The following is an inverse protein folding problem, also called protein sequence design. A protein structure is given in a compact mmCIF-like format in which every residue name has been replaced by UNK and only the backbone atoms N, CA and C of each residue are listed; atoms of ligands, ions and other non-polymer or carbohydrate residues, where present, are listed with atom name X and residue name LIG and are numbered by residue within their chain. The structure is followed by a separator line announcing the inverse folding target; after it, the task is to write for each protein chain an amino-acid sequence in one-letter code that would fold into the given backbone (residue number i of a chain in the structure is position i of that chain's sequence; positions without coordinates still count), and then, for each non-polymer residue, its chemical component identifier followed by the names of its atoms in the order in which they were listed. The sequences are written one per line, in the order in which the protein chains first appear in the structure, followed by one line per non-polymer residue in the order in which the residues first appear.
data_IF_571264091990
#
_entry.id   IF_571264091990
#
_cell.length_a   1.000
_cell.length_b   1.000
_cell.length_c   1.000
_cell.angle_alpha   90.00
_cell.angle_beta   90.00
_cell.angle_gamma   90.00
#
_symmetry.space_group_name_H-M   'P 1'
#
loop_
_entity.id
_entity.type
_entity.pdbx_description
1 polymer ?
#
# COMPACT_ATOMS: atom_id res chain seq x y z
N UNK A 1 8.68 16.20 14.89
CA UNK A 1 7.40 16.32 14.77
C UNK A 1 6.25 16.25 13.98
N UNK A 2 5.21 15.44 15.04
CA UNK A 2 4.34 14.94 14.36
C UNK A 2 3.61 15.67 12.94
N UNK A 3 3.43 14.79 11.96
CA UNK A 3 3.29 14.76 10.41
C UNK A 3 1.91 16.45 10.80
N UNK A 4 0.51 15.04 11.04
CA UNK A 4 -0.78 16.27 11.28
C UNK A 4 -1.11 16.06 12.61
N UNK A 5 -0.55 15.41 13.60
CA UNK A 5 -1.29 15.22 15.13
C UNK A 5 -0.89 16.81 15.64
N UNK A 6 0.03 17.46 14.75
CA UNK A 6 0.49 18.84 15.48
C UNK A 6 -0.31 19.85 15.27
N UNK A 7 -0.90 19.63 13.84
CA UNK A 7 -1.91 20.37 13.07
C UNK A 7 -3.40 20.36 13.68
N UNK A 8 -3.56 19.33 14.43
CA UNK A 8 -5.07 19.07 14.60
C UNK A 8 -6.16 18.91 14.23
N UNK A 9 -5.38 18.66 12.74
CA UNK A 9 -6.43 18.51 11.59
C UNK A 9 -6.90 17.12 11.51
N UNK A 10 -5.85 15.86 12.30
CA UNK A 10 -6.03 14.56 12.41
C UNK A 10 -5.66 14.16 14.14
N UNK A 11 -7.01 13.09 14.23
CA UNK A 11 -6.49 12.53 15.49
C UNK A 11 -6.07 10.77 15.95
N UNK A 12 -5.44 10.56 16.49
CA UNK A 12 -5.04 9.11 16.79
C UNK A 12 -6.57 8.36 16.67
N UNK A 13 -7.42 8.87 17.58
CA UNK A 13 -8.99 8.24 17.70
C UNK A 13 -9.52 7.98 15.84
N UNK A 14 -9.43 9.39 15.33
CA UNK A 14 -9.45 9.39 13.62
C UNK A 14 -8.75 8.20 12.81
N UNK A 15 -7.56 8.15 13.03
CA UNK A 15 -7.17 6.89 12.19
C UNK A 15 -7.64 5.68 12.78
N UNK A 16 -7.68 5.16 13.92
CA UNK A 16 -8.05 3.92 14.38
C UNK A 16 -9.26 3.59 14.20
N UNK A 17 -10.96 4.79 13.82
CA UNK A 17 -12.09 4.67 13.48
C UNK A 17 -11.78 4.22 11.85
N UNK A 18 -10.81 5.50 11.40
CA UNK A 18 -10.68 5.37 9.77
C UNK A 18 -10.39 3.47 9.80
N UNK A 19 -9.37 2.96 10.30
CA UNK A 19 -8.95 1.83 10.27
C UNK A 19 -10.01 0.71 10.46
N UNK A 20 -10.28 0.44 11.53
CA UNK A 20 -12.03 -0.46 12.54
C UNK A 20 -12.67 -0.01 10.99
N UNK A 21 -13.36 1.13 10.76
CA UNK A 21 -14.22 0.79 9.41
C UNK A 21 -14.06 0.37 7.94
N UNK A 22 -12.72 0.71 7.48
CA UNK A 22 -12.41 0.17 6.72
C UNK A 22 -12.52 -1.47 6.56
N UNK A 23 -11.88 -1.98 7.70
CA UNK A 23 -11.73 -3.59 8.02
C UNK A 23 -13.27 -4.20 8.56
N UNK A 24 -14.54 -3.37 7.97
CA UNK A 24 -15.18 -3.33 8.59
C UNK A 24 -16.09 -4.63 10.06
N UNK A 25 -15.13 -3.60 10.70
CA UNK A 25 -14.94 -3.50 12.71
C UNK A 25 -14.10 -4.75 13.01
N UNK A 26 -13.72 -5.17 12.47
CA UNK A 26 -12.61 -6.43 12.65
C UNK A 26 -10.99 -5.96 12.38
N UNK A 27 -10.69 -5.18 13.81
CA UNK A 27 -9.11 -5.14 14.23
C UNK A 27 -8.57 -5.04 15.30
N UNK A 28 -7.07 -4.92 15.52
CA UNK A 28 -6.50 -4.88 16.78
C UNK A 28 -6.46 -3.42 17.06
N UNK A 29 -7.20 -2.81 17.61
CA UNK A 29 -7.09 -0.93 17.71
C UNK A 29 -5.99 -0.89 18.52
N UNK A 30 -5.11 -2.00 19.31
CA UNK A 30 -4.44 -1.12 20.19
C UNK A 30 -3.54 -1.54 19.21
N UNK A 31 -2.92 -2.40 18.80
CA UNK A 31 -1.43 -2.30 17.42
C UNK A 31 -1.99 -1.46 16.61
N UNK A 32 -2.89 -1.19 16.16
CA UNK A 32 -3.40 0.32 14.89
C UNK A 32 -3.29 2.08 15.55
N UNK A 33 -3.28 1.81 16.92
CA UNK A 33 -2.91 2.89 17.92
C UNK A 33 -1.51 2.90 17.98
N UNK A 34 -0.92 1.79 18.50
CA UNK A 34 0.78 2.10 18.60
C UNK A 34 0.86 2.41 17.50
N UNK A 35 0.94 1.68 16.60
CA UNK A 35 1.59 2.19 14.75
C UNK A 35 0.93 3.64 14.10
N UNK A 36 0.58 4.14 15.04
CA UNK A 36 -0.64 5.40 14.01
C UNK A 36 0.65 6.66 14.98
N UNK A 37 0.42 6.02 16.66
CA UNK A 37 1.26 7.40 17.17
C UNK A 37 2.84 7.11 17.05
N UNK A 38 3.48 6.00 16.52
CA UNK A 38 5.26 6.07 15.95
C UNK A 38 5.18 6.62 14.72
N UNK A 39 4.14 6.56 13.65
CA UNK A 39 4.56 6.34 12.59
C UNK A 39 5.32 7.89 11.75
N UNK A 40 5.06 9.01 12.29
CA UNK A 40 4.92 10.10 11.82
C UNK A 40 6.36 10.46 12.02
N UNK A 41 6.88 9.99 13.31
CA UNK A 41 8.27 10.04 13.41
C UNK A 41 9.29 9.22 12.52
N UNK A 42 9.04 8.10 12.15
CA UNK A 42 9.71 7.14 10.94
C UNK A 42 9.33 8.35 10.03
N UNK A 43 8.38 9.01 9.43
CA UNK A 43 8.61 9.88 7.98
C UNK A 43 9.47 11.03 8.12
N UNK A 44 9.48 11.27 9.58
CA UNK A 44 10.96 12.27 9.85
C UNK A 44 12.05 12.01 9.42
N UNK A 45 12.29 10.37 9.75
CA UNK A 45 13.66 10.04 9.38
C UNK A 45 14.28 9.71 8.17
N UNK A 46 12.47 9.28 7.53
CA UNK A 46 12.72 9.34 5.78
C UNK A 46 13.27 10.33 5.61
N UNK A 47 12.19 11.25 5.57
CA UNK A 47 13.02 12.87 4.86
C UNK A 47 14.34 13.03 5.30
N UNK A 48 14.77 13.09 6.63
CA UNK A 48 15.98 13.39 7.22
C UNK A 48 17.32 12.68 6.26
N UNK A 49 16.83 11.37 6.59
CA UNK A 49 18.12 10.62 5.70
C UNK A 49 17.86 10.82 4.00
N UNK A 50 17.23 11.91 3.72
CA UNK A 50 17.31 12.27 2.22
C UNK A 50 15.64 11.86 1.30
N UNK A 51 14.89 11.42 2.08
CA UNK A 51 13.84 10.69 0.93
C UNK A 51 12.95 12.02 0.56
N UNK A 52 12.88 12.69 -0.30
CA UNK A 52 12.28 13.79 -0.72
C UNK A 52 10.51 13.69 -0.64
N UNK A 53 10.44 14.43 0.78
CA UNK A 53 8.71 14.50 0.34
C UNK A 53 8.05 15.70 0.22
N UNK A 54 6.93 15.83 -1.15
CA UNK A 54 6.35 16.54 -1.70
C UNK A 54 6.15 18.52 -0.90
N UNK A 55 6.52 19.32 -1.08
CA UNK A 55 5.83 20.41 0.06
C UNK A 55 5.51 21.87 -1.10
N UNK A 56 4.36 22.09 -0.53
CA UNK A 56 3.64 23.19 -1.23
C UNK A 56 4.64 24.76 -0.95
N UNK A 57 4.22 25.93 -1.87
CA UNK A 57 4.85 27.26 -1.30
C UNK A 57 5.25 27.35 -0.41
N UNK A 58 4.21 27.29 0.72
CA UNK A 58 4.62 27.61 2.10
C UNK A 58 5.39 26.58 3.17
N UNK A 59 5.77 25.34 2.28
CA UNK A 59 6.59 24.52 2.87
C UNK A 59 6.25 23.13 3.78
N UNK A 60 5.00 23.61 3.34
CA UNK A 60 3.76 22.67 3.76
C UNK A 60 4.09 21.12 2.91
N UNK A 61 3.86 20.31 3.45
CA UNK A 61 4.09 18.63 3.24
C UNK A 61 2.38 18.30 2.42
N UNK A 62 2.55 17.74 0.93
CA UNK A 62 1.40 18.02 0.10
C UNK A 62 0.58 16.47 0.24
N UNK A 63 -0.41 16.37 1.00
CA UNK A 63 -1.20 15.45 0.97
C UNK A 63 -1.87 14.89 -0.55
N UNK A 64 -1.87 13.52 -0.55
CA UNK A 64 -2.75 12.72 -2.18
C UNK A 64 -3.95 12.43 -1.22
N UNK A 65 -4.04 11.91 -0.20
CA UNK A 65 -5.63 11.79 0.32
C UNK A 65 -5.69 12.56 1.73
N UNK A 66 -6.60 11.54 2.74
CA UNK A 66 -6.59 12.67 4.18
C UNK A 66 -5.22 11.70 4.73
N UNK A 67 -4.71 10.96 4.39
CA UNK A 67 -3.36 9.67 5.27
C UNK A 67 -2.32 9.36 4.73
N UNK A 68 -2.33 10.01 3.41
CA UNK A 68 -1.06 9.73 2.45
C UNK A 68 -0.36 11.49 2.08
N UNK A 69 1.20 11.09 2.63
CA UNK A 69 1.60 12.38 1.46
C UNK A 69 2.17 11.82 0.39
N UNK A 70 2.39 12.96 -0.68
CA UNK A 70 3.27 13.01 -2.28
C UNK A 70 4.75 12.68 -1.97
N UNK A 71 5.14 11.89 -2.59
CA UNK A 71 7.24 12.13 -2.29
C UNK A 71 7.40 11.28 -3.24
N UNK A 72 8.72 11.56 -3.77
CA UNK A 72 9.52 11.33 -4.88
C UNK A 72 9.96 10.02 -4.56
N UNK A 73 9.52 9.14 -4.43
CA UNK A 73 9.80 7.70 -4.41
C UNK A 73 11.11 6.32 -4.49
N UNK A 74 11.33 6.65 -6.00
CA UNK A 74 12.26 6.37 -7.12
C UNK A 74 13.45 5.85 -6.02
N UNK A 75 13.93 6.08 -5.58
CA UNK A 75 15.21 6.05 -4.15
C UNK A 75 14.36 5.05 -2.87
N UNK A 76 13.62 5.09 -2.62
CA UNK A 76 12.88 5.09 -1.59
C UNK A 76 13.48 4.16 -0.92
N UNK A 77 13.84 2.80 -1.09
CA UNK A 77 14.29 1.58 -0.86
C UNK A 77 15.75 1.87 0.17
N UNK A 78 16.50 2.28 -1.15
CA UNK A 78 18.00 2.60 -1.56
C UNK A 78 18.01 3.58 0.46
N UNK A 79 17.53 4.60 0.01
CA UNK A 79 17.36 5.21 1.44
C UNK A 79 17.63 4.55 2.72
N UNK A 80 16.18 3.84 3.24
CA UNK A 80 16.30 2.93 3.97
C UNK A 80 16.86 2.14 4.31
N UNK A 81 17.43 1.07 3.14
CA UNK A 81 18.19 0.58 3.08
C UNK A 81 19.81 0.53 3.85
N UNK A 82 20.51 1.92 3.17
CA UNK A 82 21.25 2.78 3.53
C UNK A 82 21.30 2.78 5.35
N UNK A 83 20.49 3.25 5.65
CA UNK A 83 20.16 3.85 7.64
C UNK A 83 20.49 2.55 8.09
N UNK A 84 19.86 1.39 7.05
CA UNK A 84 19.81 0.04 7.90
C UNK A 84 21.02 -0.47 8.30
N UNK A 85 21.99 -0.36 6.90
CA UNK A 85 22.90 -1.01 6.77
C UNK A 85 24.12 -0.09 7.90
N UNK A 86 24.09 1.32 8.18
CA UNK A 86 24.51 1.81 8.83
C UNK A 86 24.58 1.80 10.41
N UNK A 87 23.61 1.55 11.02
CA UNK A 87 23.01 1.58 12.14
C UNK A 87 23.66 -0.28 12.51
N UNK A 88 22.88 -1.08 11.42
CA UNK A 88 23.85 -2.34 12.06
C UNK A 88 25.23 -2.20 12.35
N UNK A 89 25.86 -1.45 11.46
CA UNK A 89 27.29 -1.02 11.81
C UNK A 89 27.64 -0.70 12.86
N UNK A 90 27.03 0.41 13.28
CA UNK A 90 27.20 0.91 14.87
C UNK A 90 27.05 0.14 15.75
N UNK A 91 26.09 -0.80 15.53
CA UNK A 91 25.42 -1.38 16.43
C UNK A 91 26.73 -3.19 16.52
N UNK A 92 27.50 -3.59 15.63
CA UNK A 92 28.24 -4.32 15.48
C UNK A 92 27.72 -5.44 14.79
N UNK A 93 26.24 -5.26 14.50
CA UNK A 93 25.51 -6.15 13.52
C UNK A 93 26.39 -7.00 12.39
N UNK A 94 25.34 -8.00 11.49
CA UNK A 94 25.87 -8.21 10.58
C UNK A 94 24.29 -8.56 9.58
N UNK A 95 24.66 -8.75 8.63
CA UNK A 95 24.05 -8.57 7.50
C UNK A 95 24.32 -9.97 6.38
N UNK A 96 23.36 -10.47 6.23
CA UNK A 96 23.43 -12.11 4.80
C UNK A 96 22.43 -11.75 3.96
N UNK A 97 23.17 -11.42 3.11
CA UNK A 97 22.86 -11.17 1.58
C UNK A 97 22.62 -12.57 0.92
N UNK A 98 21.49 -12.54 -0.27
CA UNK A 98 21.39 -13.77 -0.77
C UNK A 98 21.52 -15.20 0.02
N UNK A 99 20.59 -15.44 1.10
CA UNK A 99 20.68 -16.28 2.22
C UNK A 99 18.96 -16.49 2.30
N UNK A 100 18.26 -17.91 1.93
CA UNK A 100 16.74 -18.02 1.13
C UNK A 100 16.72 -18.28 3.32
N UNK A 101 15.84 -17.89 4.11
CA UNK A 101 15.47 -18.90 5.33
C UNK A 101 14.39 -19.46 5.31
N UNK A 102 14.28 -20.73 5.55
CA UNK A 102 13.26 -21.92 5.18
C UNK A 102 12.86 -21.93 6.59
N UNK A 103 13.31 -22.69 7.25
CA UNK A 103 12.36 -23.00 8.67
C UNK A 103 12.78 -22.25 9.95
N UNK A 104 12.32 -22.42 10.77
CA UNK A 104 12.75 -21.73 12.09
C UNK A 104 13.27 -22.87 12.98
N UNK A 105 14.38 -22.96 13.36
CA UNK A 105 15.13 -23.23 14.31
C UNK A 105 14.20 -23.42 15.82
N UNK A 106 13.85 -24.75 16.50
CA UNK A 106 12.85 -24.90 17.55
C UNK A 106 13.80 -25.85 18.12
N UNK A 107 13.40 -25.62 19.98
CA UNK A 107 13.54 -25.75 21.01
C UNK A 107 12.50 -26.61 21.67
N UNK A 108 11.84 -28.14 21.77
CA UNK A 108 10.32 -27.18 22.08
C UNK A 108 9.55 -26.65 21.78
N UNK A 109 9.03 -25.79 22.38
CA UNK A 109 7.91 -24.85 22.04
C UNK A 109 8.32 -23.73 21.87
N UNK A 110 9.98 -23.54 22.02
CA UNK A 110 10.80 -22.28 21.68
C UNK A 110 11.90 -22.01 20.43
N UNK A 111 11.48 -21.39 19.69
CA UNK A 111 12.42 -20.48 18.73
C UNK A 111 13.25 -20.52 18.92
N UNK A 112 14.53 -20.82 18.90
CA UNK A 112 16.07 -20.67 18.83
C UNK A 112 16.85 -20.18 17.44
N UNK A 113 16.02 -19.77 16.98
CA UNK A 113 16.81 -19.45 15.63
C UNK A 113 16.02 -19.31 14.49
N UNK A 114 16.96 -19.69 13.52
CA UNK A 114 16.58 -20.17 12.08
C UNK A 114 17.52 -20.82 11.26
N UNK A 115 16.92 -21.64 10.10
CA UNK A 115 17.56 -22.56 8.99
C UNK A 115 17.66 -21.86 7.96
N UNK A 116 18.36 -21.81 6.93
CA UNK A 116 18.56 -21.58 5.47
C UNK A 116 19.74 -21.84 4.75
N UNK A 117 20.18 -21.17 3.64
CA UNK A 117 20.95 -22.07 2.35
C UNK A 117 21.25 -20.53 1.50
N UNK A 118 22.14 -20.74 1.32
CA UNK A 118 22.62 -19.67 0.24
C UNK A 118 22.75 -19.89 -0.95
N UNK A 119 21.63 -18.91 -1.93
CA UNK A 119 21.18 -19.39 -3.44
C UNK A 119 22.72 -18.77 -4.33
N UNK A 120 23.52 -18.40 -4.12
CA UNK A 120 25.22 -17.77 -4.58
C UNK A 120 25.94 -20.00 -4.36
N UNK A 121 25.70 -20.39 -3.21
CA UNK A 121 26.99 -21.56 -3.09
C UNK A 121 25.93 -22.55 -1.96
N UNK A 122 27.17 -23.35 -1.99
CA UNK A 122 26.56 -24.52 -1.32
C UNK A 122 26.96 -25.01 0.21
N UNK A 123 26.44 -23.84 0.97
CA UNK A 123 26.13 -23.33 2.33
C UNK A 123 25.25 -23.34 2.68
N UNK A 124 24.50 -24.07 3.79
CA UNK A 124 23.42 -24.24 4.72
C UNK A 124 23.79 -23.20 5.82
N UNK A 125 23.14 -22.30 6.65
CA UNK A 125 23.50 -21.44 7.39
C UNK A 125 22.17 -21.62 8.66
N UNK A 126 23.01 -22.14 9.43
CA UNK A 126 21.80 -22.17 10.92
C UNK A 126 22.34 -21.63 11.95
N UNK A 127 21.56 -20.30 11.98
CA UNK A 127 21.64 -19.25 12.94
C UNK A 127 20.94 -19.86 14.17
N UNK A 128 21.98 -19.31 15.23
CA UNK A 128 21.08 -19.49 16.76
C UNK A 128 20.76 -18.19 17.59
N UNK A 129 19.72 -17.94 17.68
CA UNK A 129 19.73 -16.48 18.18
C UNK A 129 18.54 -16.95 19.91
N UNK A 130 18.47 -15.98 20.52
CA UNK A 130 17.90 -15.79 21.87
C UNK A 130 16.40 -15.55 21.56
N UNK A 131 16.32 -14.39 20.02
CA UNK A 131 15.01 -13.82 19.92
C UNK A 131 15.01 -13.95 18.43
N UNK A 132 13.76 -14.24 17.36
CA UNK A 132 13.54 -14.10 16.16
C UNK A 132 12.54 -13.13 15.68
N UNK A 133 13.18 -12.02 14.96
CA UNK A 133 11.96 -11.35 14.57
C UNK A 133 11.63 -11.66 12.65
N UNK A 134 10.33 -12.16 12.47
CA UNK A 134 10.26 -12.31 11.44
C UNK A 134 9.72 -11.36 10.28
N UNK A 135 10.16 -10.68 9.28
CA UNK A 135 9.83 -9.73 8.37
C UNK A 135 10.34 -10.59 7.10
N UNK A 136 9.27 -11.56 6.40
CA UNK A 136 9.66 -12.07 5.34
C UNK A 136 8.26 -12.05 3.99
N UNK A 137 7.59 -10.55 4.46
CA UNK A 137 6.23 -10.05 3.75
C UNK A 137 5.06 -10.85 3.48
N UNK A 138 4.01 -10.61 2.80
CA UNK A 138 2.93 -11.29 2.59
C UNK A 138 3.16 -12.40 1.56
N UNK A 139 1.92 -13.07 0.64
CA UNK A 139 2.01 -14.10 0.19
C UNK A 139 1.28 -14.01 -1.50
N UNK A 140 2.31 -13.76 -2.80
CA UNK A 140 1.16 -13.68 -3.78
C UNK A 140 1.51 -15.14 -4.53
N UNK A 141 0.67 -15.04 -6.20
CA UNK A 141 0.77 -15.98 -6.58
C UNK A 141 -0.10 -17.60 -6.26
N UNK A 142 -0.51 -17.72 -4.74
CA UNK A 142 -1.74 -18.56 -4.02
C UNK A 142 -2.63 -18.69 -4.68
N UNK A 143 -3.24 -17.32 -5.83
CA UNK A 143 -4.23 -17.83 -6.71
C UNK A 143 -3.97 -17.02 -8.00
N UNK A 144 -4.22 -18.00 -9.32
CA UNK A 144 -4.49 -18.06 -10.59
C UNK A 144 -4.75 -16.62 -10.92
N UNK A 145 -3.18 -15.75 -11.56
CA UNK A 145 -3.64 -14.37 -11.93
C UNK A 145 -4.32 -13.91 -13.64
N UNK A 146 -4.73 -12.75 -13.76
CA UNK A 146 -5.68 -13.04 -15.00
C UNK A 146 -4.65 -12.82 -15.72
N UNK A 147 -2.80 -13.06 -15.78
CA UNK A 147 -2.14 -13.18 -17.47
C UNK A 147 -1.55 -14.49 -16.67
N UNK A 148 -1.24 -15.61 -17.62
CA UNK A 148 -0.54 -16.66 -17.36
C UNK A 148 0.35 -17.15 -17.88
N UNK A 149 0.57 -16.06 -19.27
CA UNK A 149 1.78 -16.06 -19.87
C UNK A 149 3.17 -15.63 -19.36
N UNK A 150 3.54 -14.65 -20.07
CA UNK A 150 4.78 -13.62 -19.60
C UNK A 150 4.30 -12.92 -18.73
N UNK A 151 2.93 -12.26 -18.66
CA UNK A 151 2.72 -11.50 -17.70
C UNK A 151 2.14 -11.94 -16.51
N UNK A 152 2.35 -13.16 -16.28
CA UNK A 152 2.41 -14.37 -14.67
C UNK A 152 3.54 -13.38 -13.67
N UNK A 153 4.64 -12.73 -14.00
CA UNK A 153 4.98 -11.93 -13.43
C UNK A 153 4.90 -10.83 -12.76
N UNK A 154 3.52 -10.67 -13.50
CA UNK A 154 2.85 -9.05 -13.22
C UNK A 154 1.78 -9.36 -12.07
N UNK A 155 1.91 -9.39 -10.24
CA UNK A 155 0.86 -9.53 -10.03
C UNK A 155 1.51 -7.88 -8.92
N UNK A 156 -0.63 -7.06 -8.82
CA UNK A 156 -0.21 -6.17 -7.83
C UNK A 156 0.81 -5.82 -6.81
N UNK A 157 1.10 -6.97 -5.80
CA UNK A 157 1.95 -7.32 -5.07
C UNK A 157 3.25 -7.61 -5.37
N UNK A 158 4.11 -7.48 -4.35
CA UNK A 158 5.68 -8.14 -5.01
C UNK A 158 5.77 -9.40 -5.85
N UNK A 159 6.17 -10.20 -6.61
CA UNK A 159 6.23 -11.16 -7.18
C UNK A 159 7.40 -12.39 -6.60
N UNK A 160 7.76 -11.70 -5.49
CA UNK A 160 9.00 -12.13 -4.99
C UNK A 160 8.32 -12.54 -3.26
N UNK A 161 7.23 -12.49 -2.78
CA UNK A 161 6.51 -12.52 -1.96
C UNK A 161 5.86 -14.23 -1.54
N UNK A 162 6.31 -14.76 -1.38
CA UNK A 162 5.63 -16.54 -1.07
C UNK A 162 5.35 -16.82 -0.12
N UNK A 163 5.37 -15.98 0.57
CA UNK A 163 4.23 -16.49 1.89
C UNK A 163 5.37 -17.32 2.89
N UNK A 164 6.54 -16.75 3.15
CA UNK A 164 7.31 -17.43 3.98
C UNK A 164 7.36 -16.47 5.50
N UNK A 165 7.20 -15.92 5.93
CA UNK A 165 6.47 -14.99 7.23
C UNK A 165 4.92 -16.61 7.69
N UNK A 166 4.34 -16.79 6.70
CA UNK A 166 3.16 -16.94 6.97
C UNK A 166 3.50 -18.50 7.30
N UNK A 167 4.65 -19.47 6.51
CA UNK A 167 4.96 -20.48 6.65
C UNK A 167 6.06 -20.67 7.97
N UNK A 168 6.82 -19.87 8.17
CA UNK A 168 7.77 -19.93 9.52
C UNK A 168 7.42 -19.79 10.82
N UNK A 169 5.93 -19.01 10.71
CA UNK A 169 5.07 -18.40 12.20
C UNK A 169 4.28 -19.61 12.43
N UNK A 170 3.56 -20.45 11.27
CA UNK A 170 2.81 -21.67 11.28
C UNK A 170 3.62 -22.75 11.59
N UNK A 171 4.87 -22.58 11.08
CA UNK A 171 5.68 -24.03 11.46
C UNK A 171 6.36 -24.38 12.71
N UNK A 172 6.33 -22.79 13.96
CA UNK A 172 7.05 -22.55 14.69
C UNK A 172 5.43 -22.64 15.83
N UNK A 173 4.34 -22.92 15.46
CA UNK A 173 3.63 -23.06 16.24
C UNK A 173 2.88 -21.80 16.88
N UNK A 174 3.18 -20.55 15.88
CA UNK A 174 2.68 -19.29 16.48
C UNK A 174 1.23 -19.34 16.15
N UNK A 175 0.12 -18.39 16.85
CA UNK A 175 -1.33 -18.46 16.63
C UNK A 175 -0.92 -17.18 15.12
N UNK A 176 -2.41 -17.85 14.73
CA UNK A 176 -2.62 -17.08 13.22
C UNK A 176 -3.74 -15.83 13.50
N UNK A 177 -3.85 -14.74 12.67
CA UNK A 177 -5.35 -14.16 13.28
C UNK A 177 -5.84 -14.09 11.63
N UNK A 178 -6.73 -13.21 11.60
CA UNK A 178 -7.60 -13.22 10.10
C UNK A 178 -6.56 -13.45 8.91
N UNK A 179 -6.51 -14.78 8.82
CA UNK A 179 -6.04 -15.41 7.29
C UNK A 179 -6.59 -15.69 6.37
N UNK A 180 -8.78 -15.54 6.47
CA UNK A 180 -9.29 -14.89 5.95
C UNK A 180 -9.73 -13.85 5.32
N UNK A 181 -8.76 -12.95 5.78
CA UNK A 181 -9.31 -11.81 4.96
C UNK A 181 -8.14 -11.26 3.81
N UNK A 182 -8.61 -11.11 2.54
CA UNK A 182 -7.70 -10.91 1.45
C UNK A 182 -8.03 -9.51 0.85
N UNK A 183 -7.05 -8.79 0.68
CA UNK A 183 -6.63 -7.96 -0.39
C UNK A 183 -7.11 -8.08 -2.06
N UNK A 184 -8.35 -7.65 -2.31
CA UNK A 184 -8.16 -7.68 -3.71
C UNK A 184 -8.13 -6.42 -4.11
N UNK A 185 -6.81 -5.75 -5.20
CA UNK A 185 -6.53 -4.43 -5.66
C UNK A 185 -7.60 -4.37 -7.09
N UNK A 186 -8.18 -3.26 -6.33
CA UNK A 186 -9.08 -2.06 -8.04
C UNK A 186 -7.89 -1.60 -8.77
N UNK A 187 -7.54 -1.57 -9.65
CA UNK A 187 -6.17 -1.31 -9.92
C UNK A 187 -6.52 -1.06 -12.08
N UNK A 188 -5.14 -0.19 -12.19
CA UNK A 188 -5.47 -0.36 -13.96
C UNK A 188 -5.38 -1.45 -14.95
N UNK A 189 -6.04 -2.21 -15.55
CA UNK A 189 -6.13 -2.98 -16.48
C UNK A 189 -4.64 -3.80 -16.99
N UNK A 190 -4.26 -4.94 -16.52
CA UNK A 190 -3.20 -6.08 -16.53
C UNK A 190 -1.71 -5.57 -15.96
N UNK A 191 -1.09 -4.53 -16.09
CA UNK A 191 -0.13 -4.09 -15.67
C UNK A 191 -0.44 -3.68 -14.10
N UNK A 192 -1.60 -3.26 -13.44
CA UNK A 192 -2.18 -3.30 -11.79
C UNK A 192 -1.36 -1.56 -11.54
N UNK A 193 -1.61 -0.64 -12.56
CA UNK A 193 -0.95 0.91 -11.81
C UNK A 193 -1.66 1.64 -11.05
N UNK A 194 -1.20 2.55 -9.86
CA UNK A 194 -1.46 2.83 -9.59
C UNK A 194 -3.20 3.65 -9.67
N UNK A 195 -4.42 3.60 -8.77
CA UNK A 195 -5.44 4.54 -8.72
C UNK A 195 -5.81 5.30 -7.75
N UNK A 196 -4.90 5.99 -7.22
CA UNK A 196 -5.03 6.91 -5.63
C UNK A 196 -4.79 8.15 -6.36
N UNK A 197 -3.63 9.01 -6.64
CA UNK A 197 -3.52 9.30 -7.64
C UNK A 197 -4.92 10.46 -8.05
N UNK A 198 -5.04 9.41 -9.43
CA UNK A 198 -5.99 9.26 -10.26
C UNK A 198 -7.67 9.96 -9.83
N UNK A 199 -7.55 8.87 -8.12
CA UNK A 199 -9.20 9.02 -7.73
C UNK A 199 -9.20 10.23 -6.65
N UNK A 200 -8.12 10.46 -6.26
CA UNK A 200 -8.32 11.40 -4.91
C UNK A 200 -7.61 13.18 -4.95
N UNK A 201 -6.47 13.09 -6.11
CA UNK A 201 -5.94 13.86 -6.49
C UNK A 201 -6.48 14.09 -7.66
N UNK A 202 -6.40 13.65 -8.73
CA UNK A 202 -7.26 14.71 -10.17
C UNK A 202 -8.19 14.30 -9.96
N UNK A 203 -9.16 13.67 -8.95
CA UNK A 203 -10.41 13.97 -9.17
C UNK A 203 -11.26 12.89 -10.24
N UNK A 204 -10.48 12.18 -10.66
CA UNK A 204 -11.35 11.13 -12.22
C UNK A 204 -12.15 10.10 -11.24
N UNK A 205 -13.32 9.51 -12.30
CA UNK A 205 -14.35 8.87 -12.09
C UNK A 205 -14.60 7.51 -12.64
N UNK A 206 -14.42 6.48 -12.16
CA UNK A 206 -14.62 5.05 -12.65
C UNK A 206 -16.01 5.07 -13.27
N UNK A 207 -16.19 4.49 -14.56
CA UNK A 207 -17.77 4.54 -15.42
C UNK A 207 -17.64 3.11 -15.53
N UNK A 208 -18.96 2.42 -15.88
CA UNK A 208 -18.90 1.27 -16.73
C UNK A 208 -19.42 1.79 -18.03
N UNK A 209 -18.94 0.60 -18.60
CA UNK A 209 -19.01 0.66 -20.52
C UNK A 209 -20.37 1.41 -21.29
N UNK A 210 -21.46 1.71 -19.92
CA UNK A 210 -22.71 2.19 -20.45
C UNK A 210 -23.06 3.92 -19.98
N UNK A 211 -21.37 4.00 -19.36
CA UNK A 211 -21.32 5.77 -18.50
C UNK A 211 -21.88 5.88 -17.57
N UNK A 212 -21.85 4.58 -16.72
CA UNK A 212 -23.31 4.72 -15.55
C UNK A 212 -22.00 4.95 -14.44
N UNK A 213 -22.03 5.51 -13.06
CA UNK A 213 -21.26 5.58 -12.29
C UNK A 213 -21.42 4.47 -11.06
N UNK A 214 -21.07 3.32 -10.64
CA UNK A 214 -21.49 2.29 -10.15
C UNK A 214 -21.46 2.73 -8.46
N UNK A 215 -20.74 3.53 -7.81
CA UNK A 215 -20.70 4.11 -6.95
C UNK A 215 -22.06 5.01 -6.65
N UNK A 216 -23.03 5.20 -7.72
CA UNK A 216 -23.94 6.37 -7.38
C UNK A 216 -24.66 5.66 -7.75
N UNK A 217 -25.12 4.76 -8.88
CA UNK A 217 -25.93 4.26 -10.02
C UNK A 217 -26.59 3.00 -7.91
N UNK A 218 -25.60 1.84 -7.89
CA UNK A 218 -25.72 1.12 -6.43
C UNK A 218 -25.35 1.41 -5.46
N UNK A 219 -25.69 3.04 -4.96
CA UNK A 219 -25.72 3.79 -3.79
C UNK A 219 -26.56 2.80 -2.84
N UNK A 220 -28.16 2.53 -3.21
CA UNK A 220 -28.72 2.25 -2.43
C UNK A 220 -28.67 0.51 -1.88
N UNK A 221 -27.22 -0.27 -2.37
CA UNK A 221 -26.78 -1.36 -1.83
C UNK A 221 -25.56 -1.24 -0.25
N UNK A 222 -25.64 0.20 -0.27
CA UNK A 222 -24.73 0.99 1.18
C UNK A 222 -25.79 0.36 2.23
N UNK A 223 -26.34 0.45 1.83
CA UNK A 223 -27.86 0.36 2.89
C UNK A 223 -27.86 -0.59 4.04
N UNK A 224 -27.59 -1.90 3.35
CA UNK A 224 -27.02 -3.17 4.07
C UNK A 224 -26.08 -3.61 4.74
N UNK A 225 -24.99 -2.88 4.70
CA UNK A 225 -23.72 -2.59 5.12
C UNK A 225 -23.75 -1.89 6.42
N UNK A 226 -24.58 -1.24 6.83
CA UNK A 226 -24.79 -0.14 8.28
C UNK A 226 -23.97 -1.28 9.33
N UNK A 227 -23.02 -0.42 9.73
CA UNK A 227 -23.06 0.88 9.73
C UNK A 227 -22.04 1.16 8.82
N UNK A 228 -21.42 0.73 8.28
CA UNK A 228 -19.86 0.97 7.43
C UNK A 228 -19.97 1.20 5.82
N UNK A 229 -21.48 1.06 5.90
CA UNK A 229 -21.81 2.03 3.83
C UNK A 229 -21.99 2.93 4.52
N UNK A 230 -22.03 3.31 5.69
CA UNK A 230 -22.27 5.47 5.84
C UNK A 230 -21.32 5.85 6.01
N UNK A 231 -20.51 5.07 5.93
CA UNK A 231 -18.97 5.83 6.58
C UNK A 231 -18.31 6.69 5.49
N UNK A 232 -17.41 7.86 5.58
CA UNK A 232 -16.61 8.32 4.72
C UNK A 232 -15.21 8.40 5.11
N UNK A 233 -14.55 7.91 4.31
CA UNK A 233 -14.46 7.26 3.24
C UNK A 233 -15.46 5.41 3.20
N UNK A 234 -16.01 5.17 2.54
CA UNK A 234 -16.35 3.65 2.18
C UNK A 234 -14.86 2.65 2.05
N UNK A 235 -15.66 1.80 3.18
CA UNK A 235 -14.52 0.42 3.06
C UNK A 235 -14.59 -0.02 1.77
N UNK A 236 -13.21 0.37 1.48
CA UNK A 236 -12.26 -0.47 0.10
C UNK A 236 -13.02 -1.80 -0.54
N UNK A 237 -13.32 -2.77 0.18
CA UNK A 237 -14.24 -3.59 0.04
C UNK A 237 -15.58 -3.82 -0.66
N UNK A 238 -15.92 -2.81 0.13
CA UNK A 238 -17.81 -2.42 -0.41
C UNK A 238 -17.76 -1.62 -1.14
N UNK A 239 -16.81 -0.74 -1.70
CA UNK A 239 -16.32 -0.26 -3.15
C UNK A 239 -15.92 -0.63 -4.27
N UNK A 240 -15.72 -2.12 -3.62
CA UNK A 240 -15.06 -3.24 -5.13
C UNK A 240 -16.38 -4.23 -5.36
N UNK A 241 -17.73 -4.09 -4.01
CA UNK A 241 -18.41 -5.02 -4.52
C UNK A 241 -19.31 -4.01 -5.64
N UNK A 242 -19.43 -2.87 -4.63
CA UNK A 242 -20.38 -2.02 -5.85
C UNK A 242 -20.19 -2.09 -7.26
N UNK A 243 -18.63 -1.67 -7.91
CA UNK A 243 -18.32 -2.22 -9.04
C UNK A 243 -18.29 -3.47 -9.41
N UNK A 244 -18.23 -4.11 -8.77
CA UNK A 244 -18.93 -5.99 -9.12
C UNK A 244 -19.90 -6.25 -9.55
N UNK A 245 -20.97 -5.79 -8.46
CA UNK A 245 -22.32 -5.77 -9.14
C UNK A 245 -22.75 -5.26 -10.60
N UNK A 246 -21.81 -4.40 -11.27
CA UNK A 246 -21.95 -3.49 -12.61
C UNK A 246 -21.23 -4.96 -13.22
N UNK A 247 -20.24 -5.11 -12.70
CA UNK A 247 -19.65 -6.55 -13.54
C UNK A 247 -20.48 -7.78 -13.63
N UNK A 248 -20.93 -8.11 -12.67
CA UNK A 248 -21.70 -9.37 -13.43
C UNK A 248 -23.34 -9.11 -14.03
N UNK A 249 -23.66 -7.54 -13.57
CA UNK A 249 -24.49 -7.54 -15.04
C UNK A 249 -24.38 -7.07 -16.06
N UNK A 250 -22.93 -7.56 -16.86
CA UNK A 250 -22.24 -7.68 -17.87
C UNK A 250 -22.64 -5.79 -18.23
N UNK A 251 -22.09 -5.18 -17.18
CA UNK A 251 -21.71 -3.56 -17.80
C UNK A 251 -20.71 -3.37 -17.78
N UNK A 252 -19.42 -4.26 -17.61
CA UNK A 252 -18.05 -3.91 -17.60
C UNK A 252 -17.98 -3.63 -19.44
N UNK A 253 -16.42 -3.47 -19.80
CA UNK A 253 -15.50 -3.18 -18.98
C UNK A 253 -15.49 -1.61 -17.99
N UNK A 254 -14.93 -1.47 -16.77
CA UNK A 254 -15.08 -0.22 -16.37
C UNK A 254 -13.58 0.38 -16.26
N UNK A 255 -14.41 2.07 -16.47
CA UNK A 255 -13.09 3.13 -17.02
C UNK A 255 -12.83 4.02 -16.41
N UNK A 256 -11.09 4.13 -16.24
CA UNK A 256 -10.89 5.58 -15.01
C UNK A 256 -10.99 6.51 -16.41
N UNK A 257 -12.42 7.07 -15.66
CA UNK A 257 -11.70 8.65 -16.82
C UNK A 257 -10.95 9.98 -16.49
N UNK A 258 -10.05 9.45 -17.35
CA UNK A 258 -8.56 10.47 -17.15
C UNK A 258 -8.31 11.43 -17.82
N UNK A 259 -8.60 10.95 -19.24
CA UNK A 259 -9.01 12.12 -20.15
C UNK A 259 -9.93 13.12 -19.52
N UNK A 260 -10.92 13.12 -19.13
CA UNK A 260 -12.15 13.93 -18.57
C UNK A 260 -11.85 14.57 -17.58
N UNK A 261 -10.76 13.79 -16.47
CA UNK A 261 -10.25 14.57 -15.64
C UNK A 261 -9.14 15.39 -15.92
N UNK A 262 -8.16 15.01 -16.29
CA UNK A 262 -7.51 16.18 -16.76
C UNK A 262 -8.39 17.25 -17.72
N UNK A 263 -8.96 17.16 -18.62
CA UNK A 263 -10.05 18.29 -19.43
C UNK A 263 -10.38 19.29 -17.92
N UNK A 264 -11.13 18.69 -17.06
CA UNK A 264 -11.53 19.34 -16.29
C UNK A 264 -11.13 20.38 -15.13
N UNK A 265 -9.83 20.17 -15.36
CA UNK A 265 -8.76 20.71 -14.20
C UNK A 265 -8.24 21.92 -15.36
N UNK A 266 -7.68 21.66 -16.89
CA UNK A 266 -7.48 22.04 -17.69
C UNK A 266 -8.63 23.30 -17.67
N UNK A 267 -9.71 23.25 -18.00
CA UNK A 267 -11.07 24.19 -17.71
C UNK A 267 -10.97 25.05 -17.46
N UNK A 268 -10.14 24.99 -16.05
CA UNK A 268 -9.91 25.93 -14.93
C UNK A 268 -8.86 26.73 -14.75
N UNK A 269 -8.07 26.62 -15.91
CA UNK A 269 -7.19 27.49 -16.33
C UNK A 269 -7.63 28.94 -16.82
N UNK A 270 -6.93 30.10 -16.30
CA UNK A 270 -7.66 31.48 -15.80
C UNK A 270 -7.13 31.87 -17.54
N UNK A 271 -5.72 31.16 -17.81
CA UNK A 271 -5.26 31.80 -19.79
C UNK A 271 -4.36 30.31 -20.21
N UNK A 272 -4.17 30.44 -21.42
CA UNK A 272 -3.45 29.45 -22.12
C UNK A 272 -2.05 29.15 -21.47
N UNK A 273 -1.02 30.32 -20.82
CA UNK A 273 0.19 30.18 -20.28
C UNK A 273 -0.11 29.19 -19.59
N UNK A 274 -1.02 29.71 -17.99
CA UNK A 274 -1.57 28.76 -17.37
C UNK A 274 -2.17 27.48 -17.30
N UNK A 275 -2.68 27.54 -18.43
CA UNK A 275 -2.99 25.97 -18.68
C UNK A 275 -1.87 25.10 -19.33
N UNK A 276 -0.93 25.30 -19.99
CA UNK A 276 0.33 25.10 -20.43
C UNK A 276 1.36 24.68 -19.12
N UNK A 277 1.19 25.18 -18.76
CA UNK A 277 1.93 25.02 -17.35
C UNK A 277 1.43 23.56 -16.54
N UNK A 278 0.69 23.70 -16.22
CA UNK A 278 -0.94 23.65 -15.19
C UNK A 278 -0.38 21.80 -16.43
N UNK A 279 -0.66 21.59 -17.43
CA UNK A 279 -0.54 20.52 -18.13
C UNK A 279 0.37 19.74 -17.84
N UNK A 280 1.68 20.39 -18.08
CA UNK A 280 2.65 20.06 -17.61
C UNK A 280 3.30 18.95 -16.82
N UNK A 281 2.90 19.90 -15.45
CA UNK A 281 2.77 19.79 -13.74
C UNK A 281 2.00 18.40 -13.82
N UNK A 282 0.95 18.61 -13.97
CA UNK A 282 -0.22 17.25 -14.02
C UNK A 282 0.10 16.41 -14.98
N UNK A 283 0.76 16.49 -15.94
CA UNK A 283 1.39 15.29 -16.84
C UNK A 283 2.70 14.83 -15.54
N UNK A 284 3.89 15.32 -15.25
CA UNK A 284 4.60 15.04 -14.34
C UNK A 284 4.08 14.40 -13.13
N UNK A 285 3.19 14.65 -12.36
CA UNK A 285 2.55 14.04 -11.54
C UNK A 285 1.87 12.67 -11.56
N UNK A 286 1.36 12.90 -12.57
CA UNK A 286 0.41 11.49 -13.17
C UNK A 286 0.92 10.66 -13.66
N UNK A 287 2.52 10.75 -14.42
CA UNK A 287 3.64 9.85 -14.50
C UNK A 287 4.46 9.39 -13.40
N UNK A 288 4.85 10.59 -12.72
CA UNK A 288 5.42 9.92 -11.19
C UNK A 288 4.77 8.77 -10.32
N UNK A 289 3.20 9.07 -10.11
CA UNK A 289 3.02 7.55 -9.64
C UNK A 289 3.04 6.59 -10.16
N UNK A 290 3.87 6.68 -11.47
CA UNK A 290 3.51 5.21 -12.37
C UNK A 290 4.58 5.15 -12.13
N UNK A 291 5.96 6.11 -12.44
CA UNK A 291 7.56 5.23 -12.77
C UNK A 291 8.24 5.05 -10.86
N UNK A 292 7.63 5.90 -10.13
CA UNK A 292 8.55 5.79 -8.66
C UNK A 292 7.93 4.64 -8.27
N UNK A 293 6.92 3.72 -8.14
CA UNK A 293 6.11 2.84 -7.62
C UNK A 293 6.82 1.20 -8.24
N UNK A 294 7.85 1.28 -8.88
CA UNK A 294 7.92 0.02 -9.74
C UNK A 294 8.66 -0.96 -8.88
#
# INVERSE_FOLDING_TARGET
QYVDLNSGNNTLQNYVDYVRNDLMGICREDLVANIARHVDSTVHLFEKWGLPIWKDKDGNYVHEGRWQLMIHSESYKVVVAEAAKNALAEAGGQYFERVFITHPLMDGDTCVGAIGFSVRENKIYVFKAKATLVAMGGAVHVFKPRSTGEGFGRSWYPPFNSGASAFFTIYAGAEMTCQEVRFIPVRFKDAYGPVGAWLLLFKSIATNARGGNYMRDNAAELDKWEPYGKVKPAPANIRNWLMMLDVMDGKGPIYMQTADAIKQIADKAPDEKSLKKKLKELESEAWEDFLDMC
#
